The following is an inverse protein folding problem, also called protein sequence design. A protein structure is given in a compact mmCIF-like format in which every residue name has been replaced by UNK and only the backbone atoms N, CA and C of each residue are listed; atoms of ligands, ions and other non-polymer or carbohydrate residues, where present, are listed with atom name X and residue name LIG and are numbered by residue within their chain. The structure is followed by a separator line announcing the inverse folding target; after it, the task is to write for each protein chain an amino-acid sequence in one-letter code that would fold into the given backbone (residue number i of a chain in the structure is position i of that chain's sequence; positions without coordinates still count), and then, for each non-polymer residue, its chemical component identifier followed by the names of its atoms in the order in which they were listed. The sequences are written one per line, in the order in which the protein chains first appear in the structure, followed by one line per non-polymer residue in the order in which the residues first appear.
data_IF_172617236969
#
_entry.id   IF_172617236969
#
_cell.length_a   1.000
_cell.length_b   1.000
_cell.length_c   1.000
_cell.angle_alpha   90.00
_cell.angle_beta   90.00
_cell.angle_gamma   90.00
#
_symmetry.space_group_name_H-M   'P 1'
#
loop_
_entity.id
_entity.type
_entity.pdbx_description
1 polymer ?
#
# COMPACT_ATOMS: atom_id res chain seq x y z
N UNK A 1 -16.13 -19.94 5.47
CA UNK A 1 -14.55 -19.05 5.36
C UNK A 1 -13.84 -20.31 4.69
N UNK A 2 -13.13 -19.69 3.32
CA UNK A 2 -12.12 -20.40 2.87
C UNK A 2 -10.70 -20.55 3.20
N UNK A 3 -9.75 -21.49 3.48
CA UNK A 3 -8.42 -21.21 3.78
C UNK A 3 -7.59 -19.87 3.03
N UNK A 4 -7.93 -19.56 2.02
CA UNK A 4 -7.35 -18.32 1.42
C UNK A 4 -7.53 -17.23 2.02
N UNK A 5 -9.02 -16.88 2.69
CA UNK A 5 -9.87 -15.79 3.11
C UNK A 5 -8.77 -15.56 4.53
N UNK A 6 -8.56 -16.84 5.17
CA UNK A 6 -7.96 -16.56 6.42
C UNK A 6 -6.38 -16.69 6.34
N UNK A 7 -5.97 -16.52 5.09
CA UNK A 7 -4.43 -15.89 4.89
C UNK A 7 -4.11 -14.38 4.15
N UNK A 8 -5.69 -14.41 3.96
CA UNK A 8 -5.41 -12.39 4.14
C UNK A 8 -5.53 -11.58 4.85
N UNK A 9 -6.07 -12.31 5.89
CA UNK A 9 -6.47 -11.93 7.44
C UNK A 9 -4.65 -11.92 8.04
N UNK A 10 -4.43 -12.71 7.82
CA UNK A 10 -2.58 -13.05 8.62
C UNK A 10 -1.42 -12.38 7.61
N UNK A 11 -1.45 -11.91 6.40
CA UNK A 11 -0.63 -11.44 5.53
C UNK A 11 -1.31 -9.31 5.97
N UNK A 12 -0.14 -9.15 5.94
CA UNK A 12 -0.05 -7.78 6.33
C UNK A 12 0.04 -7.15 4.94
N UNK A 13 -0.86 -6.20 4.40
CA UNK A 13 -1.18 -6.00 2.65
C UNK A 13 0.21 -4.82 2.80
N UNK A 14 0.79 -5.28 1.41
CA UNK A 14 1.89 -4.24 1.32
C UNK A 14 1.34 -3.65 0.31
N UNK A 15 1.58 -2.02 0.65
CA UNK A 15 0.93 -0.75 -0.40
C UNK A 15 1.88 0.20 -0.77
N UNK A 16 2.46 -0.03 -1.93
CA UNK A 16 3.14 1.01 -2.60
C UNK A 16 2.33 2.62 -2.68
N UNK A 17 3.07 3.63 -1.95
CA UNK A 17 2.32 5.17 -1.81
C UNK A 17 3.60 5.94 -2.90
N UNK A 18 2.93 6.92 -3.61
CA UNK A 18 3.50 7.39 -3.92
C UNK A 18 3.90 8.82 -3.26
N UNK A 19 5.58 9.39 -3.14
CA UNK A 19 5.87 10.43 -2.33
C UNK A 19 5.61 11.84 -2.69
N UNK A 20 4.77 12.08 -3.68
CA UNK A 20 4.60 13.40 -3.79
C UNK A 20 3.22 14.13 -2.43
N UNK A 21 3.14 15.56 -2.35
CA UNK A 21 2.90 15.90 -1.42
C UNK A 21 1.18 15.91 -1.75
N UNK A 22 0.59 15.40 -2.82
CA UNK A 22 -0.64 15.43 -3.02
C UNK A 22 -1.58 13.75 -2.24
N UNK A 23 -0.55 12.86 -2.02
CA UNK A 23 -0.85 11.87 -1.41
C UNK A 23 -1.03 12.08 -0.11
N UNK A 24 -0.23 12.96 0.59
CA UNK A 24 -0.51 13.47 1.98
C UNK A 24 -1.40 13.02 2.90
N UNK A 25 -2.56 13.60 2.31
CA UNK A 25 -3.81 13.83 2.86
C UNK A 25 -4.84 12.57 3.07
N UNK A 26 -4.12 11.31 2.05
CA UNK A 26 -4.81 10.00 1.87
C UNK A 26 -4.02 9.13 3.19
N UNK A 27 -2.85 9.40 3.01
CA UNK A 27 -1.66 8.38 4.08
C UNK A 27 -1.74 8.98 5.49
N UNK A 28 -2.20 10.12 5.73
CA UNK A 28 -2.15 10.37 7.42
C UNK A 28 -2.28 9.67 7.93
N UNK A 29 -3.70 9.14 7.86
CA UNK A 29 -4.27 8.20 9.04
C UNK A 29 -3.33 6.54 8.89
N UNK A 30 -2.83 6.23 7.97
CA UNK A 30 -2.22 5.49 7.98
C UNK A 30 -0.64 5.80 8.54
N UNK A 31 0.06 6.68 9.04
CA UNK A 31 1.06 6.88 9.13
C UNK A 31 1.26 7.64 11.11
N UNK A 32 -0.07 8.04 11.22
CA UNK A 32 -0.68 8.76 12.47
C UNK A 32 -1.87 7.45 13.17
N UNK A 33 -1.94 6.74 12.65
CA UNK A 33 -3.30 6.15 13.13
C UNK A 33 -3.00 4.78 13.38
N UNK A 34 -3.80 3.87 14.12
CA UNK A 34 -3.85 2.71 14.97
C UNK A 34 -4.17 1.48 13.42
N UNK A 35 -4.66 1.91 12.49
CA UNK A 35 -4.46 1.46 11.46
C UNK A 35 -3.32 0.52 10.83
N UNK A 36 -1.92 1.49 11.14
CA UNK A 36 -0.44 1.02 10.64
C UNK A 36 -0.48 -0.76 10.49
N UNK A 37 -0.59 -1.13 11.54
CA UNK A 37 -0.08 -2.41 11.82
C UNK A 37 -0.52 -3.55 10.99
N UNK A 38 -1.83 -3.50 10.33
CA UNK A 38 -1.98 -4.25 9.44
C UNK A 38 -1.59 -4.31 7.99
N UNK A 39 -0.71 -2.92 7.77
CA UNK A 39 0.14 -2.72 6.44
C UNK A 39 1.03 -2.76 6.21
N UNK A 40 2.31 -2.89 5.70
CA UNK A 40 3.59 -2.40 5.13
C UNK A 40 3.68 -1.36 4.10
N UNK A 41 3.87 -0.19 4.13
CA UNK A 41 3.97 1.21 3.17
C UNK A 41 5.68 1.13 3.16
N UNK A 42 5.54 1.70 1.98
CA UNK A 42 6.47 1.89 0.54
C UNK A 42 5.89 3.23 0.00
N UNK A 43 7.03 4.09 0.57
CA UNK A 43 7.15 5.48 -0.49
C UNK A 43 7.50 5.74 -1.34
N UNK A 44 7.28 5.87 -2.65
CA UNK A 44 8.21 5.70 -3.71
C UNK A 44 7.75 6.54 -5.05
N UNK A 45 8.49 6.36 -6.03
CA UNK A 45 8.27 7.51 -7.81
C UNK A 45 7.14 6.59 -8.27
N UNK A 46 6.36 7.00 -9.03
CA UNK A 46 4.96 6.21 -10.05
C UNK A 46 5.89 5.09 -10.32
N UNK A 47 6.78 5.53 -11.39
CA UNK A 47 7.07 4.05 -12.02
C UNK A 47 7.42 3.26 -11.35
N UNK A 48 8.22 3.50 -10.40
CA UNK A 48 9.02 2.07 -9.55
C UNK A 48 7.56 1.50 -8.26
N UNK A 49 6.42 2.66 -8.37
CA UNK A 49 5.12 1.90 -7.81
C UNK A 49 4.58 0.99 -8.87
N UNK A 50 4.56 1.69 -10.10
CA UNK A 50 4.07 0.57 -11.18
C UNK A 50 4.91 -0.64 -11.35
N UNK A 51 6.22 -0.25 -11.27
CA UNK A 51 7.43 -1.99 -11.10
C UNK A 51 6.98 -2.77 -9.80
N UNK A 52 6.65 -2.17 -9.26
CA UNK A 52 6.41 -2.73 -7.21
C UNK A 52 5.22 -3.53 -7.75
N UNK A 53 4.09 -3.16 -8.35
CA UNK A 53 2.65 -3.58 -8.45
C UNK A 53 2.88 -4.79 -9.60
N UNK A 54 3.73 -4.38 -10.64
CA UNK A 54 3.93 -5.49 -12.08
C UNK A 54 4.50 -7.10 -11.80
N UNK A 55 5.68 -6.28 -10.60
CA UNK A 55 6.63 -7.64 -10.38
C UNK A 55 5.42 -8.65 -9.03
N UNK A 56 4.47 -8.03 -8.61
CA UNK A 56 3.79 -8.66 -7.17
C UNK A 56 4.66 -8.30 -6.01
N UNK A 57 5.76 -7.36 -6.33
CA UNK A 57 6.50 -6.66 -4.98
C UNK A 57 5.53 -5.78 -3.78
N UNK A 58 4.37 -5.28 -4.64
CA UNK A 58 3.43 -4.79 -3.69
C UNK A 58 1.73 -5.19 -3.92
N UNK A 59 1.42 -5.53 -3.06
CA UNK A 59 -0.43 -5.95 -3.52
C UNK A 59 -1.37 -4.91 -3.79
N UNK A 60 -1.21 -3.35 -3.57
CA UNK A 60 -1.75 -2.47 -3.51
C UNK A 60 -0.82 -1.53 -3.99
N UNK A 61 -1.56 -0.54 -5.08
CA UNK A 61 -0.70 0.70 -5.36
C UNK A 61 -1.52 1.92 -5.82
N UNK A 62 -1.38 3.13 -4.72
CA UNK A 62 -1.82 4.47 -4.24
C UNK A 62 -0.93 5.33 -5.52
N UNK A 63 -1.41 5.72 -6.88
CA UNK A 63 -1.04 6.06 -7.81
C UNK A 63 -2.02 7.18 -7.93
N UNK A 64 -1.54 8.62 -8.22
CA UNK A 64 -2.37 9.52 -8.47
C UNK A 64 -2.77 9.36 -10.11
N UNK A 65 -4.24 9.93 -10.62
CA UNK A 65 -4.34 9.75 -12.38
C UNK A 65 -4.23 10.66 -12.62
N UNK A 66 -3.95 11.59 -11.99
CA UNK A 66 -3.03 13.39 -12.90
C UNK A 66 -1.76 13.54 -12.92
#
# INVERSE_FOLDING_TARGET
MSLLELNMVMRSLRISAISYLNTAPLMWDFEHGTAGSEFEISYTIPSACAEALRTGAADIGIIPAA
#
